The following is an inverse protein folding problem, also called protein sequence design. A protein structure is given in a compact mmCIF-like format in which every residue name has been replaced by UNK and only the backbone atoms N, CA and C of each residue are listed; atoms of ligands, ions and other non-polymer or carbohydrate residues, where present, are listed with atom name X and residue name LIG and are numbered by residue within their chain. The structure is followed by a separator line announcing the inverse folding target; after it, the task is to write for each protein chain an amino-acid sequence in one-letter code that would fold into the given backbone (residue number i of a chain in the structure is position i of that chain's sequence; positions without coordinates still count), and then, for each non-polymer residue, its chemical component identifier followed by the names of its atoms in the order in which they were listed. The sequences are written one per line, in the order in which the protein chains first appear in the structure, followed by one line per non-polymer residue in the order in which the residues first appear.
data_IF_471112147788
#
_entry.id   IF_471112147788
#
_cell.length_a   1.000
_cell.length_b   1.000
_cell.length_c   1.000
_cell.angle_alpha   90.00
_cell.angle_beta   90.00
_cell.angle_gamma   90.00
#
_symmetry.space_group_name_H-M   'P 1'
#
loop_
_entity.id
_entity.type
_entity.pdbx_description
1 polymer ?
#
# COMPACT_ATOMS: atom_id res chain seq x y z
N UNK A 1 -5.88 -26.36 -4.31
CA UNK A 1 -7.62 -26.00 -3.58
C UNK A 1 -7.31 -27.57 -2.31
N UNK A 2 -7.54 -26.58 -1.35
CA UNK A 2 -7.93 -27.91 -0.51
C UNK A 2 -9.37 -28.91 -0.25
N UNK A 3 -9.25 -29.86 0.49
CA UNK A 3 -10.41 -30.43 0.33
C UNK A 3 -11.64 -29.40 0.86
N UNK A 4 -13.08 -29.63 -0.24
CA UNK A 4 -14.39 -28.90 0.37
C UNK A 4 -14.78 -29.77 1.43
N UNK A 5 -15.35 -28.65 2.91
CA UNK A 5 -15.97 -29.18 3.50
C UNK A 5 -17.62 -29.72 2.84
N UNK A 6 -18.50 -30.06 3.55
CA UNK A 6 -19.63 -31.04 3.37
C UNK A 6 -20.35 -29.36 2.81
N UNK A 7 -20.19 -28.13 3.44
CA UNK A 7 -21.39 -27.09 3.54
C UNK A 7 -20.81 -26.61 1.97
N UNK A 8 -19.63 -26.05 1.60
CA UNK A 8 -19.29 -25.74 0.87
C UNK A 8 -19.62 -27.00 -0.58
N UNK A 9 -19.71 -27.90 -0.48
CA UNK A 9 -20.31 -28.93 -2.08
C UNK A 9 -21.26 -28.53 -1.50
N UNK A 10 -22.06 -28.78 -0.32
CA UNK A 10 -23.29 -28.48 -1.14
C UNK A 10 -23.99 -26.99 -1.25
N UNK A 11 -23.46 -26.01 -1.23
CA UNK A 11 -23.29 -24.53 -1.82
C UNK A 11 -22.95 -24.78 -3.17
N UNK A 12 -21.32 -25.19 -3.67
CA UNK A 12 -21.79 -25.89 -5.06
C UNK A 12 -22.37 -26.06 -5.78
N UNK A 13 -23.17 -27.66 -5.28
CA UNK A 13 -24.16 -28.21 -6.05
C UNK A 13 -25.15 -27.84 -6.28
N UNK A 14 -25.86 -26.49 -5.46
CA UNK A 14 -27.15 -26.12 -5.43
C UNK A 14 -27.45 -24.76 -6.72
N UNK A 15 -26.02 -24.41 -6.51
CA UNK A 15 -25.80 -23.14 -7.34
C UNK A 15 -26.19 -23.61 -9.03
N UNK A 16 -26.92 -22.99 -9.77
CA UNK A 16 -27.61 -23.29 -11.25
C UNK A 16 -27.06 -22.17 -12.06
N UNK A 17 -26.70 -21.41 -12.08
CA UNK A 17 -25.71 -20.29 -12.52
C UNK A 17 -24.47 -19.72 -11.83
N UNK A 18 -23.51 -18.79 -13.09
CA UNK A 18 -22.63 -18.45 -12.39
C UNK A 18 -22.57 -17.32 -11.60
N UNK A 19 -22.40 -16.85 -10.27
CA UNK A 19 -22.54 -15.91 -9.55
C UNK A 19 -21.79 -14.61 -9.92
N UNK A 20 -21.23 -14.60 -10.94
CA UNK A 20 -20.53 -13.18 -11.29
C UNK A 20 -20.95 -13.22 -12.70
N UNK A 21 -21.52 -13.50 -13.84
CA UNK A 21 -22.25 -13.54 -15.06
C UNK A 21 -23.59 -13.95 -15.21
N UNK A 22 -24.30 -14.56 -14.03
CA UNK A 22 -25.37 -15.11 -14.35
C UNK A 22 -26.01 -16.06 -15.46
N UNK A 23 -24.54 -16.78 -16.18
CA UNK A 23 -25.09 -17.73 -17.27
C UNK A 23 -25.06 -18.69 -16.74
N UNK A 24 -26.24 -19.77 -16.75
CA UNK A 24 -26.43 -21.13 -17.01
C UNK A 24 -25.18 -21.77 -16.60
N UNK A 25 -24.58 -22.46 -16.22
CA UNK A 25 -23.67 -24.13 -16.65
C UNK A 25 -24.44 -24.65 -17.59
N UNK A 26 -23.64 -24.91 -18.14
CA UNK A 26 -22.89 -26.17 -19.59
C UNK A 26 -21.60 -26.99 -18.96
N UNK A 27 -22.12 -28.15 -19.00
CA UNK A 27 -21.12 -29.39 -19.16
C UNK A 27 -20.49 -29.32 -20.45
N UNK A 28 -20.93 -28.87 -21.32
CA UNK A 28 -20.50 -29.21 -22.95
C UNK A 28 -19.42 -27.92 -23.19
N UNK A 29 -19.98 -27.29 -22.58
CA UNK A 29 -18.66 -26.05 -23.15
C UNK A 29 -17.64 -25.84 -22.23
N UNK A 30 -16.67 -25.52 -22.11
CA UNK A 30 -15.45 -25.29 -21.47
C UNK A 30 -15.85 -23.87 -20.35
N UNK A 31 -16.81 -22.95 -21.46
CA UNK A 31 -16.75 -21.62 -20.66
C UNK A 31 -17.58 -21.48 -19.78
N UNK A 32 -18.86 -22.17 -20.06
CA UNK A 32 -20.14 -22.24 -18.85
C UNK A 32 -19.87 -23.33 -18.21
N UNK A 33 -18.53 -24.11 -17.94
CA UNK A 33 -18.45 -25.40 -17.33
C UNK A 33 -18.68 -25.01 -15.81
N UNK A 34 -19.35 -25.73 -14.79
CA UNK A 34 -18.98 -25.11 -13.71
C UNK A 34 -17.72 -25.49 -12.60
N UNK A 35 -17.29 -24.67 -11.94
CA UNK A 35 -15.72 -25.18 -11.61
C UNK A 35 -15.73 -24.50 -9.91
N UNK A 36 -14.85 -25.20 -9.57
CA UNK A 36 -14.50 -24.78 -8.16
C UNK A 36 -13.46 -23.81 -8.09
N UNK A 37 -13.57 -22.30 -7.88
CA UNK A 37 -13.02 -21.27 -7.81
C UNK A 37 -12.65 -21.49 -6.19
N UNK A 38 -11.54 -21.25 -6.43
CA UNK A 38 -10.39 -21.34 -5.19
C UNK A 38 -9.23 -19.82 -4.85
N UNK A 39 -8.90 -19.69 -3.51
CA UNK A 39 -7.82 -18.68 -3.40
C UNK A 39 -6.50 -19.35 -4.36
N UNK A 40 -5.98 -19.34 -5.11
CA UNK A 40 -4.40 -19.47 -5.39
C UNK A 40 -3.06 -19.51 -4.54
N UNK A 41 -3.63 -18.81 -3.21
CA UNK A 41 -2.39 -18.20 -2.39
C UNK A 41 -3.18 -19.61 -1.26
N UNK A 42 -4.16 -19.65 -0.49
CA UNK A 42 -4.87 -20.17 0.74
C UNK A 42 -4.87 -21.98 -0.04
N UNK A 43 -5.53 -21.75 -0.53
CA UNK A 43 -6.27 -23.14 -1.24
C UNK A 43 -7.99 -22.77 -0.89
N UNK A 44 -8.10 -21.68 -0.14
CA UNK A 44 -9.36 -22.38 0.25
C UNK A 44 -10.51 -22.03 -0.42
N UNK A 45 -11.81 -22.34 -0.82
CA UNK A 45 -12.84 -22.24 -1.99
C UNK A 45 -13.45 -21.65 -1.54
N UNK A 46 -13.78 -20.54 -2.89
CA UNK A 46 -14.44 -19.27 -3.21
C UNK A 46 -15.97 -19.60 -3.28
N UNK A 47 -15.99 -20.60 -4.23
CA UNK A 47 -17.65 -20.12 -4.66
C UNK A 47 -17.44 -21.04 -5.98
N UNK A 48 -18.77 -21.82 -6.51
CA UNK A 48 -19.22 -22.23 -8.20
C UNK A 48 -18.73 -20.81 -9.01
N UNK A 49 -17.70 -21.27 -9.91
CA UNK A 49 -18.15 -20.17 -11.52
C UNK A 49 -18.08 -21.21 -12.43
N UNK A 50 -18.59 -20.50 -13.42
CA UNK A 50 -18.06 -20.71 -14.77
C UNK A 50 -16.43 -20.55 -15.03
N UNK A 51 -16.25 -21.23 -16.29
CA UNK A 51 -14.68 -21.60 -16.26
C UNK A 51 -14.31 -20.24 -17.27
N UNK A 52 -14.87 -19.82 -17.94
CA UNK A 52 -14.89 -18.39 -18.21
C UNK A 52 -14.12 -17.25 -16.75
N UNK A 53 -15.41 -17.18 -16.08
CA UNK A 53 -15.29 -16.26 -14.99
C UNK A 53 -14.09 -16.98 -14.17
N UNK A 54 -13.49 -17.82 -14.04
CA UNK A 54 -12.70 -18.90 -13.30
C UNK A 54 -10.91 -18.28 -13.97
N UNK A 55 -11.24 -18.03 -15.46
CA UNK A 55 -10.12 -17.87 -16.06
C UNK A 55 -9.46 -16.44 -15.61
N UNK A 56 -10.99 -15.45 -15.72
CA UNK A 56 -10.69 -13.91 -15.11
C UNK A 56 -10.17 -13.86 -13.56
N UNK A 57 -10.75 -14.81 -12.74
CA UNK A 57 -9.96 -14.62 -11.76
C UNK A 57 -8.59 -15.27 -11.32
N UNK A 58 -7.46 -14.24 -11.93
CA UNK A 58 -6.51 -14.51 -12.16
C UNK A 58 -5.27 -14.22 -10.55
N UNK A 59 -4.42 -15.58 -10.35
CA UNK A 59 -3.61 -15.25 -8.99
C UNK A 59 -3.01 -13.81 -9.47
N UNK A 60 -3.42 -12.96 -8.34
CA UNK A 60 -2.16 -11.76 -8.30
C UNK A 60 -0.58 -12.41 -8.43
N UNK A 61 0.69 -11.71 -9.29
CA UNK A 61 1.80 -12.11 -9.57
C UNK A 61 2.25 -11.00 -8.86
N UNK A 62 2.10 -10.22 -8.17
CA UNK A 62 2.88 -8.57 -8.16
C UNK A 62 2.35 -8.80 -6.24
N UNK A 63 3.32 -7.64 -5.91
CA UNK A 63 3.20 -7.36 -4.03
C UNK A 63 3.19 -5.58 -4.23
N UNK A 64 1.97 -5.07 -4.35
CA UNK A 64 2.15 -3.72 -4.67
C UNK A 64 2.52 -2.83 -3.33
N UNK A 65 3.95 -1.97 -3.42
CA UNK A 65 4.26 -1.23 -2.26
C UNK A 65 3.80 0.23 -2.71
N UNK A 66 3.01 0.82 -1.65
CA UNK A 66 2.84 2.35 -1.84
C UNK A 66 3.80 3.38 -0.97
N UNK A 67 4.18 3.94 -1.89
CA UNK A 67 4.42 5.54 -1.37
C UNK A 67 4.03 6.47 -1.90
N UNK A 68 4.10 7.74 -0.70
CA UNK A 68 3.33 8.77 -0.86
C UNK A 68 4.23 10.13 -1.53
N UNK A 69 3.85 9.82 -3.10
CA UNK A 69 4.64 11.24 -3.71
C UNK A 69 5.93 10.27 -4.67
N UNK A 70 5.97 9.21 -4.83
CA UNK A 70 6.83 7.69 -5.07
C UNK A 70 7.88 9.04 -6.19
N UNK A 71 6.81 9.31 -7.22
CA UNK A 71 7.56 9.70 -8.54
C UNK A 71 8.40 11.54 -7.99
N UNK A 72 8.07 11.70 -7.09
CA UNK A 72 8.69 13.08 -6.99
C UNK A 72 9.36 13.06 -6.03
N UNK A 73 10.10 12.25 -5.43
CA UNK A 73 11.03 11.91 -4.26
C UNK A 73 11.95 10.69 -4.14
N UNK A 74 10.88 9.47 -3.50
CA UNK A 74 11.97 8.05 -2.87
C UNK A 74 12.12 7.47 -4.89
N UNK A 75 11.95 7.59 -5.43
CA UNK A 75 12.08 6.94 -6.86
C UNK A 75 13.49 6.68 -7.27
N UNK A 76 13.96 7.95 -7.40
CA UNK A 76 14.90 8.51 -7.43
C UNK A 76 16.24 7.93 -6.88
N UNK A 77 15.75 7.71 -5.29
CA UNK A 77 16.91 7.17 -4.53
C UNK A 77 16.77 5.72 -4.46
N UNK A 78 15.60 5.08 -5.11
CA UNK A 78 15.18 3.49 -4.95
C UNK A 78 16.02 2.83 -6.33
N UNK A 79 15.75 3.67 -7.54
CA UNK A 79 16.48 3.13 -8.78
C UNK A 79 17.78 3.88 -9.18
N UNK A 80 17.71 5.34 -8.86
CA UNK A 80 19.14 6.08 -9.37
C UNK A 80 20.39 5.75 -8.74
N UNK A 81 20.81 4.66 -7.91
CA UNK A 81 21.99 4.21 -7.66
C UNK A 81 22.58 3.32 -8.46
N UNK A 82 23.44 3.41 -9.38
CA UNK A 82 24.11 2.30 -9.26
C UNK A 82 24.77 0.87 -8.74
N UNK A 83 24.61 1.44 -7.69
CA UNK A 83 25.53 0.30 -7.04
C UNK A 83 24.09 -0.44 -6.59
N UNK A 84 23.65 0.05 -5.68
CA UNK A 84 21.78 -1.08 -5.60
C UNK A 84 21.74 -1.58 -7.03
N UNK A 85 21.67 -0.98 -8.47
CA UNK A 85 21.14 -1.73 -9.33
C UNK A 85 21.71 -2.64 -9.88
N UNK A 86 23.31 -2.58 -9.38
CA UNK A 86 24.03 -3.75 -10.02
C UNK A 86 23.82 -4.82 -8.89
N UNK A 87 23.79 -4.23 -7.51
CA UNK A 87 23.46 -5.68 -6.73
C UNK A 87 22.35 -6.28 -6.72
N UNK A 88 21.47 -5.41 -7.34
CA UNK A 88 19.92 -6.20 -7.63
C UNK A 88 20.29 -7.21 -8.58
N UNK A 89 20.82 -6.76 -10.02
CA UNK A 89 21.18 -7.70 -10.90
C UNK A 89 21.58 -8.53 -11.03
N UNK A 90 22.97 -8.56 -9.67
CA UNK A 90 23.86 -9.54 -9.05
C UNK A 90 23.03 -11.01 -8.70
N UNK A 91 21.90 -10.25 -7.82
CA UNK A 91 20.97 -11.43 -7.27
C UNK A 91 19.80 -12.09 -8.46
N UNK A 92 19.95 -11.56 -9.26
CA UNK A 92 18.75 -11.74 -10.89
C UNK A 92 17.52 -11.15 -10.53
N UNK A 93 17.78 -9.91 -9.89
CA UNK A 93 16.70 -9.35 -10.00
C UNK A 93 16.56 -8.05 -11.41
N UNK A 94 15.50 -8.20 -11.97
CA UNK A 94 15.20 -7.38 -13.11
C UNK A 94 14.45 -6.31 -12.77
N UNK A 95 14.77 -5.14 -12.96
CA UNK A 95 13.84 -3.64 -13.00
C UNK A 95 13.30 -3.50 -14.34
N UNK A 96 12.00 -2.89 -13.89
CA UNK A 96 10.96 -2.53 -15.03
C UNK A 96 10.88 -1.45 -14.49
N UNK A 97 10.91 -0.26 -15.45
CA UNK A 97 9.98 1.06 -14.96
C UNK A 97 9.03 1.33 -16.07
N UNK A 98 7.83 2.15 -15.55
CA UNK A 98 6.84 2.99 -16.22
C UNK A 98 7.65 4.52 -16.72
N UNK A 99 8.25 5.36 -17.11
CA UNK A 99 8.08 6.24 -17.48
C UNK A 99 7.84 7.11 -17.75
N UNK A 100 7.24 8.69 -17.15
CA UNK A 100 6.34 9.50 -17.48
C UNK A 100 6.97 10.44 -18.43
N UNK A 101 8.26 10.38 -18.55
CA UNK A 101 9.47 11.58 -18.86
C UNK A 101 10.78 10.84 -18.46
N UNK A 102 11.94 11.77 -18.72
CA UNK A 102 13.31 11.25 -18.40
C UNK A 102 13.47 10.99 -17.27
N UNK A 103 12.53 11.92 -16.12
CA UNK A 103 13.18 12.03 -14.53
C UNK A 103 11.71 11.33 -14.09
N UNK A 104 10.85 11.18 -14.04
CA UNK A 104 9.65 10.70 -13.51
C UNK A 104 9.08 9.14 -13.94
N UNK A 105 9.10 8.60 -12.97
CA UNK A 105 8.30 7.17 -13.02
C UNK A 105 6.99 7.25 -12.51
N UNK A 106 6.14 6.41 -13.39
CA UNK A 106 4.83 6.25 -13.19
C UNK A 106 4.87 5.55 -11.62
N UNK A 107 5.62 4.54 -12.04
CA UNK A 107 6.00 2.85 -11.59
C UNK A 107 7.30 2.38 -11.99
N UNK A 108 7.84 1.44 -11.03
CA UNK A 108 9.08 0.48 -11.26
C UNK A 108 8.50 -1.02 -10.59
N UNK A 109 9.38 -1.42 -10.79
CA UNK A 109 9.08 -3.08 -10.69
C UNK A 109 10.26 -3.78 -10.71
N UNK A 110 10.44 -4.39 -9.32
CA UNK A 110 11.80 -5.61 -9.11
C UNK A 110 10.61 -7.27 -9.00
N UNK A 111 11.23 -7.10 -10.88
CA UNK A 111 11.11 -9.13 -11.17
C UNK A 111 11.89 -9.84 -10.41
N UNK A 112 11.26 -10.77 -9.05
CA UNK A 112 12.48 -11.70 -8.87
C UNK A 112 12.53 -13.09 -9.46
N UNK A 113 13.85 -13.51 -9.73
CA UNK A 113 14.17 -14.35 -10.02
C UNK A 113 12.91 -15.52 -9.86
N UNK A 114 12.71 -16.44 -10.83
CA UNK A 114 11.87 -17.98 -10.97
C UNK A 114 12.33 -18.70 -11.88
N UNK A 115 12.57 -20.35 -11.11
CA UNK A 115 13.03 -20.73 -11.76
C UNK A 115 11.63 -21.84 -12.66
N UNK A 116 10.80 -21.57 -12.55
CA UNK A 116 9.59 -22.02 -13.29
C UNK A 116 9.02 -20.98 -14.26
N UNK A 117 9.02 -21.72 -15.66
CA UNK A 117 8.79 -21.57 -16.62
C UNK A 117 7.65 -20.84 -16.64
N UNK A 118 6.43 -21.08 -15.75
CA UNK A 118 5.29 -20.21 -15.54
C UNK A 118 5.11 -19.16 -15.36
N UNK A 119 4.09 -18.42 -15.84
CA UNK A 119 4.13 -16.99 -15.96
C UNK A 119 3.40 -16.36 -14.25
N UNK A 120 2.48 -17.61 -14.37
CA UNK A 120 2.15 -17.29 -12.92
C UNK A 120 2.55 -17.52 -11.58
N UNK A 121 4.15 -18.67 -11.73
CA UNK A 121 4.84 -18.67 -11.15
C UNK A 121 5.96 -17.44 -10.11
N UNK A 122 5.85 -16.35 -11.73
CA UNK A 122 6.89 -14.93 -11.48
C UNK A 122 6.17 -14.15 -10.51
N UNK A 123 6.99 -13.55 -9.51
CA UNK A 123 6.59 -12.12 -8.60
C UNK A 123 7.42 -11.23 -9.17
N UNK A 124 6.76 -9.95 -8.85
CA UNK A 124 7.23 -8.84 -8.99
C UNK A 124 6.67 -8.12 -7.53
N UNK A 125 7.91 -7.36 -6.83
CA UNK A 125 6.96 -6.60 -5.98
C UNK A 125 6.80 -4.95 -7.10
N UNK A 126 5.82 -4.17 -6.60
CA UNK A 126 5.45 -3.13 -7.62
C UNK A 126 5.43 -2.14 -6.86
N UNK A 127 5.85 -0.87 -7.29
CA UNK A 127 6.30 0.41 -6.25
C UNK A 127 5.24 1.01 -7.50
N UNK A 128 3.99 1.86 -6.19
CA UNK A 128 3.17 2.62 -6.90
C UNK A 128 3.43 3.69 -6.01
N UNK A 129 2.96 4.80 -6.31
CA UNK A 129 2.74 6.25 -6.38
C UNK A 129 1.07 6.67 -5.67
N UNK A 130 0.98 6.27 -4.42
CA UNK A 130 -0.49 6.72 -3.63
C UNK A 130 -0.88 8.20 -3.78
N UNK A 131 -0.15 8.98 -4.33
CA UNK A 131 -0.71 10.69 -4.50
C UNK A 131 -0.85 10.44 -5.92
N UNK A 132 -0.57 10.00 -6.78
CA UNK A 132 -1.35 9.38 -7.77
C UNK A 132 -2.92 8.94 -8.38
N UNK A 133 -3.16 8.20 -6.84
CA UNK A 133 -5.03 8.08 -6.56
C UNK A 133 -5.37 9.26 -5.92
N UNK A 134 -4.89 10.10 -4.80
CA UNK A 134 -4.98 10.67 -4.02
C UNK A 134 -4.16 12.23 -3.91
N UNK A 135 -4.43 12.67 -4.73
CA UNK A 135 -3.44 14.17 -4.57
C UNK A 135 -3.15 14.71 -3.61
N UNK A 136 -2.96 14.70 -2.04
CA UNK A 136 -3.10 16.16 -1.14
C UNK A 136 -2.25 15.19 -0.38
N UNK A 137 -1.91 15.92 0.74
CA UNK A 137 -0.94 15.74 1.52
C UNK A 137 -1.58 14.72 2.83
N UNK A 138 -0.55 14.12 2.83
CA UNK A 138 -0.50 12.82 4.11
C UNK A 138 -1.19 13.36 5.41
N UNK A 139 -0.96 14.88 5.56
CA UNK A 139 -1.50 15.05 6.49
C UNK A 139 -3.04 15.12 6.82
N UNK A 140 -3.38 15.72 5.26
CA UNK A 140 -4.99 16.15 5.42
C UNK A 140 -5.29 14.78 4.90
N UNK A 141 -4.71 13.96 4.19
CA UNK A 141 -5.65 12.53 4.27
C UNK A 141 -5.97 11.64 5.44
N UNK A 142 -5.10 11.95 6.10
CA UNK A 142 -5.03 11.51 7.48
C UNK A 142 -6.17 12.31 8.62
N UNK A 143 -6.04 13.31 8.27
CA UNK A 143 -7.02 14.30 9.35
C UNK A 143 -8.21 13.83 8.67
N UNK A 144 -8.85 13.34 7.50
CA UNK A 144 -9.85 12.76 7.00
C UNK A 144 -10.57 12.14 7.28
N UNK A 145 -9.75 10.74 8.10
CA UNK A 145 -10.20 9.92 8.73
C UNK A 145 -10.82 9.78 10.20
N UNK A 146 -12.22 8.69 10.90
CA UNK A 146 -12.24 8.77 12.00
C UNK A 146 -11.05 8.02 12.62
N UNK A 147 -11.69 7.75 14.24
CA UNK A 147 -10.56 6.92 14.92
C UNK A 147 -11.05 5.15 14.40
N UNK A 148 -12.16 4.91 14.01
CA UNK A 148 -12.59 3.51 13.33
C UNK A 148 -11.90 3.28 12.54
N UNK A 149 -11.92 4.62 11.09
CA UNK A 149 -11.12 3.97 10.48
C UNK A 149 -9.30 3.81 10.11
N UNK A 150 -8.92 3.87 11.18
CA UNK A 150 -7.54 4.34 11.66
C UNK A 150 -7.01 2.54 12.02
N UNK A 151 -7.62 1.47 11.91
CA UNK A 151 -7.63 0.57 12.67
C UNK A 151 -6.37 -0.15 12.62
N UNK A 152 -5.21 0.29 11.59
CA UNK A 152 -3.97 -0.31 11.55
C UNK A 152 -2.97 0.21 12.55
N UNK A 153 -2.83 1.88 12.50
CA UNK A 153 -2.41 2.69 13.38
C UNK A 153 -2.76 2.46 15.18
N UNK A 154 -4.30 1.69 14.88
CA UNK A 154 -4.46 2.09 16.86
C UNK A 154 -4.20 0.44 17.16
N UNK A 155 -3.95 -0.31 15.97
CA UNK A 155 -3.86 -2.04 16.64
C UNK A 155 -2.07 -1.75 17.13
N UNK A 156 -1.45 -1.52 16.18
CA UNK A 156 -0.20 -0.82 16.33
C UNK A 156 0.06 -0.17 17.84
N UNK A 157 -0.19 1.12 17.82
CA UNK A 157 -0.41 1.92 19.29
C UNK A 157 -0.91 0.71 20.57
N UNK A 158 -1.58 -0.24 20.11
CA UNK A 158 -2.59 -0.16 21.59
C UNK A 158 -1.83 -0.60 22.56
N UNK A 159 -0.92 -1.22 22.27
CA UNK A 159 0.06 -2.11 23.23
C UNK A 159 0.87 -1.04 23.71
N UNK A 160 1.26 0.58 23.80
CA UNK A 160 2.04 1.39 23.73
C UNK A 160 1.20 2.40 24.90
N UNK A 161 -0.03 2.52 25.21
CA UNK A 161 -0.26 2.99 26.19
C UNK A 161 -1.95 3.70 25.54
N UNK A 162 -2.97 3.95 26.55
CA UNK A 162 -4.32 3.97 26.23
C UNK A 162 -4.53 5.58 25.18
N UNK A 163 -3.51 6.74 25.65
CA UNK A 163 -3.41 8.09 24.53
C UNK A 163 -2.61 7.90 23.18
N UNK A 164 -1.26 7.27 23.21
CA UNK A 164 -0.84 6.85 22.28
C UNK A 164 -1.24 7.30 21.13
N UNK A 165 -1.76 6.43 20.72
CA UNK A 165 -3.10 6.52 19.29
C UNK A 165 -3.47 7.76 19.03
N UNK A 166 -4.43 8.08 20.07
CA UNK A 166 -5.11 9.37 20.13
C UNK A 166 -3.89 10.85 19.53
N UNK A 167 -2.60 10.77 20.27
CA UNK A 167 -1.62 11.46 19.94
C UNK A 167 -0.94 11.08 18.49
N UNK A 168 -0.26 10.08 18.06
CA UNK A 168 0.24 9.36 17.13
C UNK A 168 -0.72 9.51 15.69
N UNK A 169 -2.83 9.47 15.40
CA UNK A 169 -2.91 9.19 14.83
C UNK A 169 -3.16 11.28 13.52
N UNK A 170 -1.81 11.50 13.97
CA UNK A 170 -1.92 13.00 12.97
C UNK A 170 -0.06 12.93 12.94
N UNK A 171 -0.20 13.66 11.50
CA UNK A 171 1.14 13.82 10.80
C UNK A 171 1.90 14.22 11.93
N UNK A 172 3.36 13.41 12.57
CA UNK A 172 4.64 14.02 13.15
C UNK A 172 5.22 15.77 12.35
N UNK A 173 5.52 16.15 13.57
CA UNK A 173 6.72 17.38 13.03
C UNK A 173 7.86 16.67 12.73
N UNK A 174 8.53 17.26 11.85
CA UNK A 174 10.10 16.71 11.73
C UNK A 174 10.82 17.70 11.49
N UNK A 175 12.27 18.13 11.47
CA UNK A 175 13.60 19.27 11.34
C UNK A 175 14.17 18.96 10.40
N UNK A 176 13.22 18.60 9.06
CA UNK A 176 13.69 18.02 8.14
C UNK A 176 15.42 18.61 7.65
N UNK A 177 15.60 20.31 7.73
CA UNK A 177 16.87 20.66 7.01
C UNK A 177 18.11 20.33 8.42
N UNK A 178 17.66 20.27 9.85
CA UNK A 178 17.85 20.02 11.08
C UNK A 178 19.11 18.80 10.70
N UNK A 179 18.43 17.37 10.06
CA UNK A 179 18.40 16.27 10.00
C UNK A 179 19.69 15.84 8.97
N UNK A 180 20.58 16.91 8.74
CA UNK A 180 21.60 17.04 7.58
C UNK A 180 23.07 15.83 7.73
N UNK A 181 23.22 15.08 8.61
CA UNK A 181 24.37 14.37 9.19
C UNK A 181 24.12 13.50 10.14
N UNK A 182 24.54 12.37 10.30
CA UNK A 182 24.63 10.63 10.79
C UNK A 182 24.36 10.86 12.21
N UNK A 183 25.51 11.76 12.83
CA UNK A 183 26.08 12.37 14.26
C UNK A 183 24.59 12.88 14.99
N UNK A 184 23.38 13.61 14.51
CA UNK A 184 22.76 14.28 14.89
C UNK A 184 22.12 13.02 15.24
N UNK A 185 21.73 11.93 14.84
CA UNK A 185 20.77 10.43 15.63
C UNK A 185 20.88 10.22 16.82
N UNK A 186 22.52 10.80 17.34
CA UNK A 186 22.88 10.60 18.60
C UNK A 186 22.70 11.76 20.13
N UNK A 187 22.16 12.85 19.28
CA UNK A 187 21.62 13.85 20.20
C UNK A 187 20.13 13.34 20.96
N UNK A 188 20.93 13.49 22.64
CA UNK A 188 19.87 13.18 23.22
C UNK A 188 18.50 14.64 23.73
N UNK A 189 18.67 15.62 22.87
CA UNK A 189 17.33 16.36 22.83
C UNK A 189 16.37 16.64 21.40
N UNK A 190 15.54 17.19 21.69
CA UNK A 190 15.00 17.50 20.38
C UNK A 190 15.52 19.10 20.03
N UNK A 191 15.73 19.18 19.20
CA UNK A 191 16.34 20.62 18.64
C UNK A 191 15.15 21.85 18.58
N UNK A 192 15.84 22.92 18.81
CA UNK A 192 15.31 24.39 19.31
C UNK A 192 14.28 24.38 17.88
N UNK A 193 12.88 25.68 18.24
CA UNK A 193 11.87 25.53 16.91
C UNK A 193 12.59 25.77 15.99
N UNK A 194 13.43 26.94 15.96
CA UNK A 194 13.98 27.60 14.87
C UNK A 194 14.48 26.87 14.12
N UNK A 195 15.09 25.27 14.61
CA UNK A 195 15.79 24.33 13.74
C UNK A 195 14.25 23.30 12.96
N UNK A 196 13.36 23.69 13.09
CA UNK A 196 12.24 23.01 12.08
C UNK A 196 11.41 24.14 11.12
N UNK A 197 12.58 24.86 10.98
CA UNK A 197 12.25 25.65 9.83
C UNK A 197 12.32 24.89 8.50
N UNK A 198 11.10 25.15 7.83
CA UNK A 198 11.40 24.29 6.36
C UNK A 198 11.44 25.44 5.53
N UNK A 199 13.04 25.03 4.67
CA UNK A 199 13.46 25.94 3.92
C UNK A 199 12.78 25.51 2.41
N UNK A 200 12.11 24.43 2.37
CA UNK A 200 11.79 23.85 1.07
C UNK A 200 10.08 25.24 0.68
N UNK A 201 9.53 25.70 1.65
CA UNK A 201 8.42 26.10 1.86
C UNK A 201 8.54 27.45 2.23
N UNK A 202 9.77 28.09 2.49
CA UNK A 202 10.29 29.09 3.41
C UNK A 202 9.50 29.41 4.42
N UNK A 203 9.14 28.58 5.35
CA UNK A 203 8.27 28.30 6.52
C UNK A 203 8.72 28.20 7.92
N UNK A 204 8.34 28.69 8.79
CA UNK A 204 8.48 28.82 10.40
C UNK A 204 7.47 27.66 10.74
N UNK A 205 8.49 26.85 11.33
CA UNK A 205 7.34 25.87 12.50
C UNK A 205 6.88 26.75 13.70
N UNK A 206 5.04 26.48 13.41
CA UNK A 206 4.08 27.41 14.32
C UNK A 206 4.70 26.47 16.02
N UNK A 207 4.33 27.28 17.16
CA UNK A 207 4.60 27.49 18.44
C UNK A 207 4.02 25.97 18.67
N UNK A 208 2.36 25.76 18.34
CA UNK A 208 1.79 24.49 18.39
C UNK A 208 2.17 23.26 17.76
N UNK A 209 2.81 23.25 16.36
CA UNK A 209 3.68 21.95 15.89
C UNK A 209 4.25 21.99 16.92
N UNK A 210 5.72 22.74 17.44
CA UNK A 210 6.33 22.55 17.99
C UNK A 210 6.45 21.70 19.15
N UNK A 211 4.99 22.54 20.05
CA UNK A 211 4.83 21.97 21.25
C UNK A 211 4.16 20.38 21.27
N UNK A 212 3.92 20.28 19.73
CA UNK A 212 3.18 18.52 19.92
C UNK A 212 4.42 17.86 19.32
N UNK A 213 5.53 18.23 18.82
CA UNK A 213 6.50 17.66 18.61
C UNK A 213 7.43 17.14 19.90
N UNK A 214 7.32 18.06 20.68
CA UNK A 214 7.63 17.49 22.39
C UNK A 214 6.87 16.72 22.89
N UNK A 215 5.50 16.58 22.56
CA UNK A 215 4.37 16.03 23.23
C UNK A 215 4.52 14.53 23.40
N UNK A 216 5.29 14.18 21.35
CA UNK A 216 5.40 13.08 20.74
C UNK A 216 7.19 12.72 21.36
N UNK A 217 8.11 13.61 21.55
CA UNK A 217 9.31 12.97 22.26
C UNK A 217 9.21 11.99 23.40
N UNK A 218 8.26 13.11 24.23
CA UNK A 218 7.75 12.64 25.97
C UNK A 218 7.19 11.45 26.08
N UNK A 219 5.87 11.24 25.41
CA UNK A 219 5.20 10.50 24.75
C UNK A 219 5.48 8.85 24.53
N UNK A 220 6.17 9.02 23.47
CA UNK A 220 7.11 7.92 22.81
C UNK A 220 8.79 7.70 23.49
N UNK A 221 8.84 7.96 25.11
CA UNK A 221 10.42 8.41 25.60
C UNK A 221 11.19 8.38 24.64
N UNK A 222 11.61 8.86 23.70
CA UNK A 222 12.46 9.30 22.88
C UNK A 222 13.88 9.80 23.67
N UNK A 223 14.78 9.09 23.58
CA UNK A 223 16.33 9.09 24.06
C UNK A 223 17.01 10.00 23.20
N UNK A 224 16.54 10.21 21.88
CA UNK A 224 17.79 10.27 20.91
C UNK A 224 16.73 10.50 19.68
N UNK A 225 17.59 11.21 18.84
CA UNK A 225 16.93 11.86 17.73
C UNK A 225 16.73 10.69 16.70
N UNK A 226 17.81 9.24 16.94
CA UNK A 226 17.26 8.32 16.02
C UNK A 226 16.06 7.65 16.22
N UNK A 227 15.69 7.80 17.45
CA UNK A 227 14.32 7.11 17.99
C UNK A 227 13.17 7.92 17.64
N UNK A 228 13.34 9.58 17.60
CA UNK A 228 12.19 10.28 17.23
C UNK A 228 11.89 10.24 15.96
N UNK A 229 13.29 10.24 14.87
CA UNK A 229 13.06 9.45 13.79
C UNK A 229 12.58 8.33 13.17
N UNK A 230 12.61 7.37 13.77
CA UNK A 230 11.98 5.77 13.65
C UNK A 230 10.53 5.85 13.84
N UNK A 231 9.71 6.80 15.05
CA UNK A 231 8.18 6.75 15.22
C UNK A 231 7.79 7.81 14.39
N UNK A 232 8.62 8.82 14.11
CA UNK A 232 7.76 9.75 12.98
C UNK A 232 8.22 8.90 11.68
N UNK A 233 9.01 7.74 10.91
CA UNK A 233 8.50 7.37 10.14
C UNK A 233 7.83 6.16 9.68
N UNK A 234 7.93 5.71 10.75
CA UNK A 234 7.07 4.52 11.26
C UNK A 234 5.52 4.95 11.50
N UNK A 235 5.12 6.59 11.67
CA UNK A 235 3.91 6.86 11.77
C UNK A 235 3.49 7.49 10.72
N UNK A 236 4.03 8.16 9.63
CA UNK A 236 3.77 8.02 8.57
C UNK A 236 3.66 7.01 7.54
N UNK A 237 4.27 5.56 7.59
CA UNK A 237 3.97 4.37 7.16
C UNK A 237 2.70 3.95 7.37
N UNK A 238 2.43 4.12 8.77
CA UNK A 238 1.24 3.65 9.58
C UNK A 238 -0.22 3.95 9.22
N UNK A 239 0.00 5.62 8.72
CA UNK A 239 -0.72 6.81 8.48
C UNK A 239 -0.92 6.02 7.39
N UNK A 240 -0.13 6.19 5.98
CA UNK A 240 -0.81 6.02 4.70
C UNK A 240 -1.11 4.38 4.55
N UNK A 241 -0.88 3.94 5.39
CA UNK A 241 -1.61 2.31 5.60
C UNK A 241 -2.67 2.37 5.78
N UNK A 242 -3.72 3.03 6.74
CA UNK A 242 -4.74 3.55 7.18
C UNK A 242 -5.51 4.09 5.56
N UNK A 243 -4.80 5.23 5.45
CA UNK A 243 -5.45 6.12 4.02
C UNK A 243 -5.47 5.01 3.25
N UNK A 244 -4.82 4.11 2.39
CA UNK A 244 -4.86 3.63 1.14
C UNK A 244 -6.16 2.09 1.90
N UNK A 245 -5.74 2.18 2.85
CA UNK A 245 -6.93 0.99 2.94
C UNK A 245 -8.19 1.63 2.67
N UNK A 246 -8.58 2.43 3.34
CA UNK A 246 -9.86 3.20 3.48
C UNK A 246 -9.71 3.40 2.03
N UNK A 247 -9.26 4.16 1.16
CA UNK A 247 -9.68 3.93 -0.21
C UNK A 247 -9.75 3.15 -0.72
N UNK A 248 -9.11 1.56 -0.75
CA UNK A 248 -9.34 0.45 -1.24
C UNK A 248 -10.47 0.08 -0.69
N UNK A 249 -11.13 -0.04 0.41
CA UNK A 249 -12.52 -0.25 0.79
C UNK A 249 -13.41 0.41 0.02
N UNK A 250 -13.44 1.37 -0.06
CA UNK A 250 -14.22 2.69 -0.89
C UNK A 250 -14.86 1.70 -2.22
N UNK A 251 -13.61 1.67 -2.50
CA UNK A 251 -13.03 1.82 -4.15
C UNK A 251 -13.68 0.25 -4.67
N UNK A 252 -13.42 -0.76 -3.51
CA UNK A 252 -14.43 -2.23 -3.89
C UNK A 252 -15.57 -1.93 -3.16
N UNK A 253 -16.25 -1.31 -2.52
CA UNK A 253 -17.36 -1.17 -2.43
C UNK A 253 -18.28 -0.58 -3.71
N UNK A 254 -17.87 0.92 -3.50
CA UNK A 254 -18.43 1.54 -4.91
C UNK A 254 -18.37 1.08 -6.31
N UNK A 255 -17.03 0.43 -7.11
CA UNK A 255 -16.25 0.30 -8.07
C UNK A 255 -16.63 -0.90 -8.36
N UNK A 256 -16.18 -2.34 -7.15
CA UNK A 256 -15.67 -3.26 -7.20
C UNK A 256 -14.67 -3.28 -7.72
N UNK A 257 -13.66 -2.32 -7.71
CA UNK A 257 -12.04 -2.68 -8.56
C UNK A 257 -11.38 -2.22 -7.28
N UNK A 258 -10.26 -2.91 -7.18
CA UNK A 258 -9.10 -3.05 -6.05
C UNK A 258 -8.00 -2.20 -6.99
N UNK A 259 -7.81 -0.72 -6.11
CA UNK A 259 -6.80 0.10 -6.79
C UNK A 259 -5.93 -0.13 -6.55
N UNK A 260 -5.48 -1.16 -6.08
CA UNK A 260 -3.85 -2.27 -5.81
C UNK A 260 -3.73 -2.69 -7.29
N UNK A 261 -4.50 -2.75 -8.30
CA UNK A 261 -4.11 -3.00 -9.80
C UNK A 261 -4.10 -2.27 -10.88
N UNK A 262 -4.15 -1.06 -10.21
CA UNK A 262 -4.02 0.17 -10.84
C UNK A 262 -2.40 0.75 -11.05
N UNK A 263 -2.06 1.94 -11.50
CA UNK A 263 -1.20 2.29 -11.40
C UNK A 263 -1.51 3.75 -11.20
N UNK A 264 -2.87 4.22 -11.19
CA UNK A 264 -2.93 5.88 -11.40
C UNK A 264 -5.05 5.79 -11.62
N UNK A 265 -5.04 7.14 -10.91
CA UNK A 265 -6.77 6.85 -10.58
C UNK A 265 -7.39 7.10 -11.92
N UNK A 266 -6.71 7.93 -13.34
CA UNK A 266 -7.51 7.95 -14.84
C UNK A 266 -7.64 6.48 -15.00
N UNK A 267 -6.27 5.49 -14.79
CA UNK A 267 -7.00 3.48 -14.89
C UNK A 267 -7.94 3.48 -14.55
N UNK A 268 -8.05 3.38 -12.91
CA UNK A 268 -9.03 2.44 -11.95
C UNK A 268 -10.39 3.35 -12.72
N UNK A 269 -10.87 5.08 -12.94
CA UNK A 269 -11.77 5.46 -12.96
C UNK A 269 -12.15 5.35 -14.93
N UNK A 270 -11.36 4.49 -15.59
CA UNK A 270 -11.71 4.47 -17.28
C UNK A 270 -12.17 3.03 -16.59
N UNK A 271 -11.54 1.91 -15.92
CA UNK A 271 -12.25 0.58 -15.88
C UNK A 271 -13.53 0.70 -15.31
N UNK A 272 -13.94 1.64 -14.49
CA UNK A 272 -14.91 1.93 -13.40
C UNK A 272 -16.07 2.35 -14.28
N UNK A 273 -15.75 3.21 -15.71
CA UNK A 273 -16.78 3.61 -16.20
C UNK A 273 -17.10 2.50 -17.31
N UNK A 274 -16.28 1.63 -17.63
CA UNK A 274 -16.50 0.53 -19.20
C UNK A 274 -17.70 -0.49 -18.14
N UNK A 275 -17.70 -0.57 -16.86
CA UNK A 275 -17.55 -1.71 -16.06
C UNK A 275 -19.46 -1.72 -16.49
N UNK A 276 -19.86 -2.72 -17.23
CA UNK A 276 -20.89 -3.06 -17.18
C UNK A 276 -21.89 -3.53 -15.81
N UNK A 277 -23.26 -2.64 -15.28
CA UNK A 277 -23.86 -3.20 -14.32
C UNK A 277 -24.80 -4.52 -14.83
#
# INVERSE_FOLDING_TARGET
MRKLTQEEWTNFDKSKECPNCSIKYDSKEMKTTKVRDHDHWTGEYRGPLCGACNIFKRKNTFIPVFFHNLKGYDSHLIIGCPESTKFLKDYGIDIKNISSNTEKFISFSYHLPSESRNFYDRCEIRFLDSFSFMPSSLDKLAGYLSNDQMSISRNYYSTQGNDVFEIMRKKGVYPYDYMDSFKKYNEVRLPSISSFYDKLNSKECSQKDYLYAKLVWNKMNCTNLRDYTKIYMSNDVLLLADVFENFRDLSLRVYELDPCWYYTSPGLAWDAMLKKN
#
